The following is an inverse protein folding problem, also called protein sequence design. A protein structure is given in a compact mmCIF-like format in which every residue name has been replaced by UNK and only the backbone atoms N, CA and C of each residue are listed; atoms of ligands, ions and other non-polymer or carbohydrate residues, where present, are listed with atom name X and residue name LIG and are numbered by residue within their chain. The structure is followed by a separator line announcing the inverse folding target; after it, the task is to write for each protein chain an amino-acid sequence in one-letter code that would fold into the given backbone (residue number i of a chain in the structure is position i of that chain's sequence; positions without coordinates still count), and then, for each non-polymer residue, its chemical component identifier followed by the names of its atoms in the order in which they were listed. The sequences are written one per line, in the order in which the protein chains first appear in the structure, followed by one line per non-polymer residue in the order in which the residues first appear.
data_IF_314308217950
#
_entry.id   IF_314308217950
#
_cell.length_a   1.000
_cell.length_b   1.000
_cell.length_c   1.000
_cell.angle_alpha   90.00
_cell.angle_beta   90.00
_cell.angle_gamma   90.00
#
_symmetry.space_group_name_H-M   'P 1'
#
loop_
_entity.id
_entity.type
_entity.pdbx_description
1 polymer ?
#
# COMPACT_ATOMS: atom_id res chain seq x y z
N UNK A 1 18.04 15.99 1.10
CA UNK A 1 16.60 15.08 -0.06
C UNK A 1 16.33 16.04 -0.62
N UNK A 2 16.61 15.73 -2.38
CA UNK A 2 16.50 16.87 -3.26
C UNK A 2 15.30 16.07 -3.19
N UNK A 3 14.20 16.49 -4.33
CA UNK A 3 12.82 16.54 -4.44
C UNK A 3 12.70 14.94 -5.49
N UNK A 4 13.79 15.36 -5.97
CA UNK A 4 14.09 14.10 -7.34
C UNK A 4 14.55 12.76 -6.81
N UNK A 5 15.20 12.63 -5.63
CA UNK A 5 15.85 11.76 -5.10
C UNK A 5 14.45 10.92 -3.91
N UNK A 6 13.55 12.04 -3.62
CA UNK A 6 12.28 11.66 -2.99
C UNK A 6 11.06 10.87 -3.76
N UNK A 7 10.92 11.22 -4.90
CA UNK A 7 10.29 10.73 -5.95
C UNK A 7 10.71 9.00 -6.42
N UNK A 8 12.04 9.26 -6.73
CA UNK A 8 12.84 8.19 -6.92
C UNK A 8 12.82 7.35 -6.19
N UNK A 9 12.69 7.67 -4.35
CA UNK A 9 12.57 6.27 -3.54
C UNK A 9 11.04 6.00 -3.17
N UNK A 10 10.02 6.74 -3.44
CA UNK A 10 9.05 6.59 -3.69
C UNK A 10 8.20 6.04 -4.52
N UNK A 11 8.79 6.12 -5.68
CA UNK A 11 8.69 5.31 -6.70
C UNK A 11 9.05 3.75 -6.66
N UNK A 12 10.41 3.59 -6.29
CA UNK A 12 10.57 2.19 -5.58
C UNK A 12 9.56 1.54 -4.72
N UNK A 13 9.45 2.60 -3.57
CA UNK A 13 8.43 1.75 -2.56
C UNK A 13 7.13 1.56 -2.53
N UNK A 14 6.47 2.17 -4.20
CA UNK A 14 5.51 1.96 -4.76
C UNK A 14 5.23 0.49 -5.49
N UNK A 15 6.43 0.29 -6.01
CA UNK A 15 6.92 -1.01 -6.94
C UNK A 15 7.21 -1.71 -5.70
N UNK A 16 7.43 -2.17 -4.49
CA UNK A 16 7.39 -3.04 -3.97
C UNK A 16 6.06 -3.12 -3.25
N UNK A 17 5.48 -2.31 -2.74
CA UNK A 17 3.90 -2.15 -2.40
C UNK A 17 2.93 -2.81 -3.23
N UNK A 18 3.14 -2.72 -4.74
CA UNK A 18 2.73 -3.48 -5.49
C UNK A 18 2.64 -4.87 -5.65
N UNK A 19 4.01 -5.15 -5.28
CA UNK A 19 4.56 -6.58 -5.04
C UNK A 19 3.96 -7.25 -4.22
N UNK A 20 3.96 -6.70 -2.91
CA UNK A 20 3.19 -7.67 -1.32
C UNK A 20 2.02 -7.47 -1.87
N UNK A 21 1.67 -6.42 -2.23
CA UNK A 21 -0.11 -6.52 -2.98
C UNK A 21 -0.07 -7.41 -3.56
N UNK A 22 0.46 -8.01 -4.91
CA UNK A 22 0.09 -9.19 -5.34
C UNK A 22 0.00 -10.73 -4.56
N UNK A 23 1.33 -10.68 -3.70
CA UNK A 23 1.20 -11.63 -2.90
C UNK A 23 -0.13 -11.77 -1.97
N UNK A 24 -0.78 -10.83 -1.51
CA UNK A 24 -1.44 -10.80 -0.41
C UNK A 24 -2.49 -11.16 -0.99
N UNK A 25 -3.02 -10.50 -2.59
CA UNK A 25 -4.22 -11.28 -3.28
C UNK A 25 -3.42 -12.73 -3.78
N UNK A 26 -3.08 -13.41 -4.17
CA UNK A 26 -2.63 -14.57 -3.98
C UNK A 26 -2.85 -15.24 -2.48
N UNK A 27 -2.63 -15.00 -1.56
CA UNK A 27 -3.37 -15.69 -0.29
C UNK A 27 -4.74 -15.40 -0.62
N UNK A 28 -5.21 -14.15 -0.32
CA UNK A 28 -6.56 -13.98 -0.43
C UNK A 28 -7.13 -15.36 -1.26
N UNK A 29 -7.10 -15.65 -2.68
CA UNK A 29 -7.27 -16.51 -3.55
C UNK A 29 -7.49 -17.60 -3.08
N UNK A 30 -6.62 -18.44 -2.19
CA UNK A 30 -7.07 -19.55 -1.72
C UNK A 30 -7.91 -19.32 -0.74
N UNK A 31 -8.00 -18.62 -0.04
CA UNK A 31 -9.67 -18.44 1.09
C UNK A 31 -10.83 -19.31 0.18
N UNK A 32 -11.82 -19.10 1.16
CA UNK A 32 -13.31 -19.70 0.83
C UNK A 32 -14.22 -18.67 0.27
N UNK A 33 -15.04 -18.35 -0.51
CA UNK A 33 -15.77 -17.13 -0.65
C UNK A 33 -16.38 -16.42 0.40
N UNK A 34 -16.82 -16.51 1.61
CA UNK A 34 -17.21 -16.18 2.39
C UNK A 34 -16.47 -15.43 3.36
N UNK A 35 -14.75 -15.49 3.38
CA UNK A 35 -13.39 -14.85 3.68
C UNK A 35 -12.95 -14.16 3.09
N UNK A 36 -13.14 -14.18 1.64
CA UNK A 36 -12.65 -13.37 0.48
C UNK A 36 -13.71 -12.20 0.69
N UNK A 37 -14.69 -12.30 0.85
CA UNK A 37 -15.88 -10.37 1.12
C UNK A 37 -15.24 -9.91 2.66
N UNK A 38 -14.73 -10.77 3.20
CA UNK A 38 -14.25 -10.13 4.59
C UNK A 38 -13.16 -9.45 4.29
N UNK A 39 -12.09 -9.87 3.41
CA UNK A 39 -10.69 -9.35 3.10
C UNK A 39 -11.34 -8.40 2.19
N UNK A 40 -11.88 -7.99 1.11
CA UNK A 40 -12.33 -7.09 0.20
C UNK A 40 -12.12 -5.71 0.81
N UNK A 41 -12.70 -5.60 1.55
CA UNK A 41 -12.42 -4.31 2.12
C UNK A 41 -11.25 -3.52 2.74
N UNK A 42 -10.11 -4.62 3.16
CA UNK A 42 -9.22 -4.43 3.24
C UNK A 42 -8.28 -4.22 2.06
N UNK A 43 -8.71 -5.06 1.16
CA UNK A 43 -7.63 -4.64 0.10
C UNK A 43 -8.21 -3.26 -0.70
N UNK A 44 -9.18 -3.13 -0.73
CA UNK A 44 -9.76 -1.33 -1.24
C UNK A 44 -9.00 -0.79 -0.39
N UNK A 45 -9.12 -0.59 1.17
CA UNK A 45 -8.25 0.76 1.81
C UNK A 45 -7.08 0.30 1.28
N UNK A 46 -6.29 -0.50 0.63
CA UNK A 46 -4.79 -0.58 0.63
C UNK A 46 -4.41 0.14 -0.81
N UNK A 47 -5.80 -0.01 -1.78
CA UNK A 47 -5.57 0.16 -3.10
C UNK A 47 -5.88 1.93 -3.03
N UNK A 48 -6.94 2.51 -2.23
CA UNK A 48 -6.76 4.02 -1.63
C UNK A 48 -5.80 4.59 -1.53
N UNK A 49 -4.75 3.83 -0.58
CA UNK A 49 -4.02 4.64 0.23
C UNK A 49 -2.58 4.47 -1.16
N UNK A 50 -2.69 3.28 -1.78
CA UNK A 50 -1.18 3.63 -3.17
C UNK A 50 -1.88 4.40 -4.17
N UNK A 51 -3.14 4.35 -4.30
CA UNK A 51 -3.73 5.90 -5.32
C UNK A 51 -3.74 7.18 -4.93
N UNK A 52 -3.30 7.36 -3.37
CA UNK A 52 -3.50 8.71 -3.07
C UNK A 52 -1.73 9.27 -3.14
N UNK A 53 -1.04 7.73 -2.50
CA UNK A 53 0.43 8.08 -2.36
C UNK A 53 0.82 8.04 -3.84
N UNK A 54 0.20 7.94 -4.84
CA UNK A 54 0.88 7.97 -6.34
C UNK A 54 0.49 9.27 -6.71
N UNK A 55 -0.47 9.93 -6.75
CA UNK A 55 -1.31 10.78 -7.18
C UNK A 55 -0.31 12.13 -6.61
N UNK A 56 0.19 12.06 -5.50
CA UNK A 56 1.25 12.88 -4.78
C UNK A 56 2.58 12.90 -5.32
N UNK A 57 2.97 12.04 -5.23
CA UNK A 57 4.15 11.63 -5.86
C UNK A 57 3.97 12.18 -7.48
N UNK A 58 3.17 12.01 -8.22
CA UNK A 58 2.91 12.62 -9.54
C UNK A 58 2.66 14.45 -9.63
N UNK A 59 1.65 14.70 -8.29
CA UNK A 59 2.00 15.76 -8.26
C UNK A 59 3.31 16.72 -8.10
N UNK A 60 4.44 16.12 -7.23
CA UNK A 60 5.78 16.31 -7.28
C UNK A 60 6.67 16.83 -8.15
N UNK A 61 6.33 15.78 -9.21
CA UNK A 61 6.75 15.34 -10.91
C UNK A 61 6.59 16.43 -11.66
N UNK A 62 5.63 16.81 -11.43
CA UNK A 62 4.98 17.76 -12.72
C UNK A 62 4.30 19.00 -12.08
N UNK A 63 4.82 19.62 -10.89
CA UNK A 63 4.10 20.78 -10.38
C UNK A 63 5.13 21.54 -9.91
N UNK A 64 6.69 20.61 -9.12
CA UNK A 64 8.01 21.15 -8.52
C UNK A 64 7.53 22.06 -8.05
N UNK A 65 6.71 22.33 -6.86
CA UNK A 65 6.74 23.22 -5.86
C UNK A 65 8.00 23.46 -5.27
N UNK A 66 8.09 25.00 -4.67
CA UNK A 66 8.72 25.52 -3.58
C UNK A 66 9.13 24.85 -2.41
N UNK A 67 8.22 25.03 -2.02
CA UNK A 67 7.76 23.95 -0.77
C UNK A 67 7.01 23.15 -0.61
N UNK A 68 7.49 21.52 -1.14
CA UNK A 68 7.11 20.41 -1.37
C UNK A 68 6.87 19.52 0.23
N UNK A 69 7.41 20.24 1.46
CA UNK A 69 7.20 19.78 2.78
C UNK A 69 5.54 19.48 2.91
N UNK A 70 4.85 19.75 2.87
CA UNK A 70 3.40 19.30 3.22
C UNK A 70 3.25 17.94 2.13
N UNK A 71 3.39 17.70 0.81
CA UNK A 71 3.29 16.83 0.36
C UNK A 71 3.84 15.39 1.00
N UNK A 72 5.37 15.62 0.60
CA UNK A 72 6.46 14.95 1.55
C UNK A 72 5.68 13.82 3.04
N UNK A 73 4.86 14.99 3.87
CA UNK A 73 4.35 14.35 4.94
C UNK A 73 3.09 13.67 4.34
N UNK A 74 2.24 13.77 3.36
CA UNK A 74 1.38 13.42 3.61
C UNK A 74 2.01 11.69 2.60
N UNK A 75 2.82 11.95 1.98
CA UNK A 75 2.98 10.11 1.03
C UNK A 75 3.62 9.74 2.41
N UNK A 76 4.73 10.28 3.45
CA UNK A 76 4.89 9.75 4.49
C UNK A 76 4.32 9.08 5.23
N UNK A 77 3.18 9.48 5.35
CA UNK A 77 1.87 8.93 5.89
C UNK A 77 1.40 8.02 5.60
N UNK A 78 1.40 8.31 3.93
CA UNK A 78 0.50 7.04 3.46
C UNK A 78 1.83 5.89 3.77
N UNK A 79 2.46 6.12 3.67
CA UNK A 79 3.45 4.81 3.83
C UNK A 79 3.24 4.28 5.10
N UNK A 80 3.58 4.77 6.20
CA UNK A 80 2.92 4.31 7.26
C UNK A 80 1.81 3.67 8.14
N UNK A 81 0.52 4.42 6.65
CA UNK A 81 -0.65 4.07 6.66
C UNK A 81 -1.06 2.23 5.86
N UNK A 82 -0.22 2.48 5.00
CA UNK A 82 -0.15 1.29 3.81
C UNK A 82 0.61 0.49 4.34
N UNK A 83 1.89 0.40 5.69
CA UNK A 83 2.02 -0.74 6.58
C UNK A 83 1.06 -1.28 7.69
N UNK A 84 0.68 -0.51 8.19
CA UNK A 84 -0.54 -1.01 8.81
C UNK A 84 -1.83 -1.59 8.53
N UNK A 85 -2.17 -1.13 7.27
CA UNK A 85 -3.09 -1.21 6.76
C UNK A 85 -2.85 -3.20 6.12
N UNK A 86 -1.48 -3.35 5.40
CA UNK A 86 -0.82 -4.46 4.82
C UNK A 86 -1.07 -5.56 6.47
N UNK A 87 -0.57 -4.90 7.53
CA UNK A 87 -0.30 -6.00 8.66
C UNK A 87 -1.83 -6.55 9.29
N UNK A 88 -2.68 -5.56 9.17
CA UNK A 88 -3.71 -5.88 9.52
C UNK A 88 -4.53 -6.87 8.07
N UNK A 89 -4.39 -6.90 7.39
CA UNK A 89 -4.87 -7.41 5.97
C UNK A 89 -4.31 -9.01 6.15
N UNK A 90 -2.96 -9.05 6.13
CA UNK A 90 -2.22 -10.01 5.79
C UNK A 90 -2.48 -11.19 7.72
N UNK A 91 -3.27 -10.44 8.73
CA UNK A 91 -3.45 -11.08 9.68
C UNK A 91 -5.23 -11.06 9.70
N UNK A 92 -5.53 -10.70 8.99
CA UNK A 92 -7.33 -11.19 8.40
C UNK A 92 -7.17 -12.37 8.15
N UNK A 93 -6.18 -12.30 6.89
CA UNK A 93 -5.96 -13.74 5.93
C UNK A 93 -5.75 -14.55 6.60
N UNK A 94 -4.63 -14.73 7.89
CA UNK A 94 -3.72 -15.64 8.28
C UNK A 94 -4.88 -16.39 9.47
N UNK A 95 -6.22 -15.51 10.32
CA UNK A 95 -7.32 -15.78 10.55
C UNK A 95 -8.42 -16.65 9.99
N UNK A 96 -8.04 -16.38 8.52
CA UNK A 96 -9.22 -17.11 7.59
C UNK A 96 -8.69 -18.09 7.59
N UNK A 97 -7.76 -18.65 7.57
CA UNK A 97 -6.89 -19.39 6.20
C UNK A 97 -6.92 -20.99 7.46
N UNK A 98 -7.42 -21.86 6.69
CA UNK A 98 -7.93 -23.34 7.06
C UNK A 98 -6.56 -23.91 7.41
N UNK A 99 -5.42 -23.72 6.88
CA UNK A 99 -4.31 -23.74 7.27
C UNK A 99 -3.06 -22.80 7.43
N UNK A 100 -1.80 -23.37 8.35
CA UNK A 100 -0.90 -22.19 8.13
C UNK A 100 -0.46 -21.54 7.16
N UNK A 101 -0.57 -20.12 6.86
CA UNK A 101 -0.25 -19.35 6.00
C UNK A 101 1.45 -19.02 6.62
N UNK A 102 2.34 -19.41 6.07
CA UNK A 102 4.34 -18.36 6.41
C UNK A 102 3.72 -17.24 5.86
N UNK A 103 3.92 -16.31 7.18
CA UNK A 103 4.17 -15.13 7.06
C UNK A 103 5.09 -14.18 5.35
#
# INVERSE_FOLDING_TARGET
MEVKDFCSAMESEMTAWKAKMYDAMRKIDKLGSAEKEKILMNVQDLNMIMDDMAQRVEQLRTECPSDWSPIKKDVEQGSIDMRGKYEETMEAIGKASPVSIAG
#
